data_IF_998842062971
#
_entry.id   IF_998842062971
#
_cell.length_a   1.000
_cell.length_b   1.000
_cell.length_c   1.000
_cell.angle_alpha   90.00
_cell.angle_beta   90.00
_cell.angle_gamma   90.00
#
_symmetry.space_group_name_H-M   'P 1'
#
loop_
_entity.id
_entity.type
_entity.pdbx_description
1 polymer ?
#
# COMPACT_ATOMS: atom_id res chain seq x y z
N UNK A 1 12.80 -14.94 -17.25
CA UNK A 1 13.02 -15.28 -15.71
C UNK A 1 13.37 -13.70 -15.33
N UNK A 2 12.30 -13.01 -14.64
CA UNK A 2 12.12 -11.64 -14.09
C UNK A 2 12.72 -11.95 -12.88
N UNK A 3 13.85 -11.37 -12.44
CA UNK A 3 14.66 -10.97 -11.68
C UNK A 3 13.29 -10.23 -10.10
N UNK A 4 13.19 -10.77 -9.70
CA UNK A 4 11.99 -10.08 -8.82
C UNK A 4 13.18 -9.02 -8.11
N UNK A 5 13.16 -7.41 -8.52
CA UNK A 5 13.67 -6.40 -7.98
C UNK A 5 13.15 -5.81 -6.36
N UNK A 6 13.49 -5.99 -5.48
CA UNK A 6 12.96 -6.03 -4.04
C UNK A 6 13.52 -4.21 -3.77
N UNK A 7 12.65 -3.63 -3.62
CA UNK A 7 12.60 -1.91 -3.38
C UNK A 7 12.77 -1.61 -1.78
N UNK A 8 12.43 -2.70 -1.30
CA UNK A 8 12.28 -2.65 0.27
C UNK A 8 13.17 -3.53 0.69
N UNK A 9 13.75 -2.98 1.28
CA UNK A 9 15.02 -3.98 1.99
C UNK A 9 15.56 -3.66 3.30
N UNK A 10 15.35 -2.44 3.77
CA UNK A 10 15.44 -2.13 5.03
C UNK A 10 14.33 -1.20 5.67
N UNK A 11 14.22 -0.48 6.80
CA UNK A 11 13.32 -0.19 7.50
C UNK A 11 11.91 -0.46 7.10
N UNK A 12 12.20 -2.06 7.65
CA UNK A 12 10.71 -2.59 7.43
C UNK A 12 10.93 -4.39 8.12
N UNK A 13 11.84 -4.18 8.67
CA UNK A 13 12.45 -5.92 9.54
C UNK A 13 11.13 -5.81 10.50
N UNK A 14 10.80 -7.05 11.09
CA UNK A 14 9.83 -6.94 12.02
C UNK A 14 10.38 -6.08 13.20
N UNK A 15 9.13 -6.29 14.17
CA UNK A 15 9.56 -5.23 15.36
C UNK A 15 9.52 -4.04 15.19
N UNK A 16 10.20 -3.32 14.08
CA UNK A 16 10.12 -1.97 13.62
C UNK A 16 8.65 -1.39 13.77
N UNK A 17 8.80 -0.06 14.56
CA UNK A 17 8.01 0.80 14.77
C UNK A 17 7.44 1.90 13.81
N UNK A 18 6.37 2.24 13.72
CA UNK A 18 6.55 3.10 12.62
C UNK A 18 5.38 4.13 13.03
N UNK A 19 5.33 5.39 13.40
CA UNK A 19 4.61 6.14 13.73
C UNK A 19 4.50 6.99 12.57
N UNK A 20 2.95 7.34 12.79
CA UNK A 20 2.29 7.76 11.42
C UNK A 20 1.34 9.18 12.14
N UNK A 21 1.38 10.17 10.99
CA UNK A 21 1.36 11.99 11.82
C UNK A 21 -0.08 11.88 12.19
N UNK A 22 -1.11 11.26 10.91
CA UNK A 22 -2.69 12.00 10.61
C UNK A 22 -3.30 10.67 10.72
N UNK A 23 -4.66 11.27 10.60
CA UNK A 23 -5.42 11.70 11.37
C UNK A 23 -4.71 12.43 12.60
N UNK A 24 -4.89 11.68 13.01
CA UNK A 24 -4.04 11.53 14.78
C UNK A 24 -2.80 10.73 14.85
N UNK A 25 -1.64 11.45 15.88
CA UNK A 25 -0.79 10.30 15.93
C UNK A 25 -0.97 8.56 16.23
N UNK A 26 -0.56 7.92 15.46
CA UNK A 26 -0.66 6.33 15.91
C UNK A 26 0.65 5.90 15.95
N UNK A 27 1.14 4.65 16.45
CA UNK A 27 1.94 3.83 16.35
C UNK A 27 1.70 2.29 15.34
N UNK A 28 2.61 1.82 14.75
CA UNK A 28 2.02 0.50 14.38
C UNK A 28 3.86 -0.23 14.45
N UNK A 29 3.78 -1.26 15.04
CA UNK A 29 4.84 -2.51 15.35
C UNK A 29 4.66 -3.31 14.01
N UNK A 30 5.32 -3.51 12.86
CA UNK A 30 5.57 -4.64 11.70
C UNK A 30 5.60 -5.92 12.10
N UNK A 31 4.91 -6.85 11.77
CA UNK A 31 4.92 -8.18 12.36
C UNK A 31 5.79 -9.25 11.29
N UNK A 32 4.99 -8.38 9.60
CA UNK A 32 5.44 -8.99 8.36
C UNK A 32 5.22 -8.15 7.18
N UNK A 33 5.90 -8.39 6.53
CA UNK A 33 6.15 -7.79 4.78
C UNK A 33 5.51 -9.42 4.18
N UNK A 34 4.54 -8.81 3.67
CA UNK A 34 3.17 -9.60 3.35
C UNK A 34 3.26 -9.64 1.67
N UNK A 35 3.89 -8.47 1.16
CA UNK A 35 3.81 -8.63 -0.86
C UNK A 35 4.82 -7.60 -0.76
N UNK A 36 5.67 -7.04 -1.99
CA UNK A 36 5.87 -5.71 -2.67
C UNK A 36 5.32 -5.90 -4.04
N UNK A 37 4.86 -4.71 -4.67
CA UNK A 37 4.59 -4.55 -5.93
C UNK A 37 5.81 -3.17 -6.37
N UNK A 38 5.89 -3.36 -7.37
CA UNK A 38 6.69 -2.01 -8.38
C UNK A 38 5.79 -1.79 -9.62
N UNK A 39 6.08 -0.18 -10.04
CA UNK A 39 5.54 -0.21 -11.51
C UNK A 39 6.35 0.94 -11.59
N UNK A 40 8.07 0.27 -12.30
CA UNK A 40 9.05 0.73 -13.45
C UNK A 40 8.53 1.49 -14.58
N UNK A 41 8.40 2.81 -14.74
CA UNK A 41 8.55 3.64 -15.76
C UNK A 41 9.37 3.57 -16.73
N UNK A 42 9.49 3.92 -18.18
CA UNK A 42 10.69 4.19 -18.90
C UNK A 42 10.61 5.46 -19.17
N UNK A 43 11.52 6.34 -20.11
CA UNK A 43 11.37 7.63 -19.52
C UNK A 43 10.36 8.17 -20.66
N UNK A 44 10.01 7.31 -21.66
CA UNK A 44 9.16 7.33 -23.00
C UNK A 44 7.92 7.60 -22.33
N UNK A 45 7.73 6.61 -21.35
CA UNK A 45 6.16 6.55 -20.99
C UNK A 45 5.40 7.40 -20.12
N UNK A 46 5.94 8.79 -20.03
CA UNK A 46 5.72 9.93 -19.33
C UNK A 46 4.45 10.94 -20.33
N UNK A 47 4.71 10.77 -21.43
CA UNK A 47 3.80 11.02 -22.59
C UNK A 47 2.01 10.61 -22.36
N UNK A 48 1.83 9.63 -21.52
CA UNK A 48 0.66 9.34 -21.47
C UNK A 48 -0.20 9.97 -20.20
N UNK A 49 0.41 10.54 -19.08
CA UNK A 49 -0.12 11.05 -18.10
C UNK A 49 -0.46 9.90 -17.10
N UNK A 50 -0.07 8.81 -17.07
CA UNK A 50 0.10 8.00 -15.90
C UNK A 50 1.25 7.89 -14.97
N UNK A 51 1.17 8.57 -13.89
CA UNK A 51 1.96 9.31 -13.14
C UNK A 51 3.41 8.60 -13.15
N UNK A 52 3.62 7.71 -12.39
CA UNK A 52 5.03 8.15 -11.88
C UNK A 52 5.38 6.47 -11.55
N UNK A 53 6.83 6.54 -11.60
CA UNK A 53 7.72 5.10 -11.34
C UNK A 53 7.48 4.88 -9.49
N UNK A 54 7.08 3.85 -9.30
CA UNK A 54 7.05 3.29 -7.44
C UNK A 54 7.21 1.98 -7.35
N UNK A 55 7.60 1.54 -6.26
CA UNK A 55 7.54 0.72 -5.52
C UNK A 55 6.54 0.62 -4.35
N UNK A 56 5.53 -0.29 -3.70
CA UNK A 56 5.15 -0.35 -2.67
C UNK A 56 4.89 -1.97 -1.96
N UNK A 57 5.16 -1.48 -0.78
CA UNK A 57 5.03 -2.80 -0.02
C UNK A 57 3.57 -3.09 1.05
N UNK A 58 3.17 -4.27 1.59
CA UNK A 58 2.20 -4.57 2.28
C UNK A 58 2.62 -5.08 3.49
N UNK A 59 2.22 -4.86 4.48
CA UNK A 59 3.05 -5.38 5.86
C UNK A 59 1.60 -5.56 7.06
N UNK A 60 2.12 -6.76 7.30
CA UNK A 60 1.02 -6.84 8.89
C UNK A 60 1.69 -6.20 10.06
N UNK A 61 0.97 -5.66 10.44
CA UNK A 61 0.87 -4.50 11.88
C UNK A 61 0.49 -5.10 12.85
N UNK A 62 0.99 -4.96 14.22
CA UNK A 62 -0.01 -4.66 15.34
C UNK A 62 0.29 -3.46 16.13
N UNK A 63 -0.66 -3.23 17.11
CA UNK A 63 -0.30 -1.61 18.14
C UNK A 63 0.52 -2.07 18.81
N UNK A 64 1.83 -1.46 19.18
CA UNK A 64 2.69 -1.96 20.30
C UNK A 64 2.14 -1.91 22.08
N UNK A 65 1.16 -1.29 22.18
CA UNK A 65 0.46 -1.36 23.35
C UNK A 65 -0.39 -2.39 23.42
N UNK A 66 -1.63 -2.08 22.51
CA UNK A 66 -2.96 -3.34 22.33
C UNK A 66 -2.28 -4.79 21.45
N UNK A 67 -1.51 -5.81 21.80
CA UNK A 67 -1.38 -6.29 20.53
C UNK A 67 -2.49 -7.40 20.21
N UNK A 68 -3.36 -6.70 20.78
CA UNK A 68 -4.99 -7.68 20.17
C UNK A 68 -5.12 -6.67 18.92
N UNK A 69 -5.15 -5.55 18.67
CA UNK A 69 -5.27 -4.53 17.70
C UNK A 69 -4.05 -5.11 16.95
N UNK A 70 -4.76 -5.10 15.72
CA UNK A 70 -3.95 -5.62 14.08
C UNK A 70 -4.33 -4.81 12.86
N UNK A 71 -3.53 -4.56 12.18
CA UNK A 71 -3.94 -3.40 11.36
C UNK A 71 -2.90 -4.06 9.41
N UNK A 72 -3.32 -3.36 7.93
CA UNK A 72 -2.76 -3.43 7.55
C UNK A 72 -1.76 -2.37 7.02
N UNK A 73 -1.07 -2.08 6.54
CA UNK A 73 -0.02 -0.78 6.75
C UNK A 73 0.67 -1.60 4.88
N UNK A 74 0.65 -0.10 3.95
CA UNK A 74 0.81 0.03 2.78
C UNK A 74 2.26 1.34 2.75
N UNK A 75 2.76 1.12 2.49
CA UNK A 75 4.19 2.04 2.13
C UNK A 75 4.48 1.89 0.63
N UNK A 76 4.28 3.44 0.18
CA UNK A 76 4.42 3.99 -1.52
C UNK A 76 5.68 4.56 -1.12
N UNK A 77 6.95 4.55 -2.64
CA UNK A 77 7.75 5.03 -2.64
C UNK A 77 8.19 4.91 -3.92
N UNK A 78 8.47 6.32 -4.07
CA UNK A 78 8.88 6.33 -5.69
C UNK A 78 10.34 5.90 -5.58
N UNK A 79 9.97 5.48 -7.13
CA UNK A 79 11.62 4.65 -7.46
C UNK A 79 12.03 5.31 -8.59
N UNK A 80 13.71 5.21 -9.15
CA UNK A 80 14.15 5.49 -10.02
C UNK A 80 13.17 5.36 -11.69
N UNK A 81 12.97 5.97 -12.90
CA UNK A 81 12.72 5.72 -13.89
C UNK A 81 14.20 3.78 -14.49
N UNK A 82 13.27 3.38 -15.40
CA UNK A 82 14.06 1.90 -15.68
C UNK A 82 15.31 2.41 -15.95
N UNK A 83 16.11 1.59 -16.26
CA UNK A 83 17.96 2.24 -16.66
C UNK A 83 18.69 3.23 -16.14
N UNK A 84 17.86 4.14 -14.84
CA UNK A 84 18.31 5.42 -14.24
C UNK A 84 18.72 4.46 -12.95
N UNK A 85 18.86 3.72 -12.85
CA UNK A 85 19.07 2.98 -11.11
C UNK A 85 20.25 3.35 -10.89
N UNK A 86 21.46 2.99 -11.84
CA UNK A 86 22.66 3.33 -11.19
C UNK A 86 23.52 4.82 -11.84
N UNK A 87 22.81 5.96 -12.03
CA UNK A 87 22.98 7.03 -12.43
C UNK A 87 23.12 7.73 -11.23
N UNK A 88 24.08 8.60 -11.42
CA UNK A 88 24.09 9.77 -9.89
C UNK A 88 23.01 9.92 -9.14
N UNK A 89 23.05 9.92 -8.04
CA UNK A 89 22.31 10.97 -7.23
C UNK A 89 21.45 12.02 -7.83
N UNK A 90 21.99 12.88 -7.94
CA UNK A 90 21.91 14.09 -8.99
C UNK A 90 21.07 14.00 -10.24
N UNK A 91 21.29 13.05 -11.21
CA UNK A 91 20.04 12.54 -12.10
C UNK A 91 19.06 12.08 -11.34
N UNK A 92 19.29 11.24 -10.20
CA UNK A 92 18.17 10.54 -10.21
C UNK A 92 17.11 11.65 -9.58
N UNK A 93 17.64 12.82 -8.21
CA UNK A 93 17.04 13.65 -8.09
C UNK A 93 15.99 14.56 -9.10
N UNK A 94 16.49 14.48 -10.30
CA UNK A 94 15.23 15.08 -11.22
C UNK A 94 14.44 14.67 -11.48
N UNK A 95 13.91 13.65 -11.24
CA UNK A 95 12.44 12.54 -11.19
C UNK A 95 11.62 13.01 -10.38
N UNK A 96 12.48 13.35 -8.85
CA UNK A 96 11.44 13.77 -8.07
C UNK A 96 10.24 14.44 -8.27
N UNK A 97 8.87 14.12 -7.54
CA UNK A 97 7.92 14.53 -7.48
C UNK A 97 6.47 14.41 -6.29
N UNK A 98 6.37 14.89 -6.61
CA UNK A 98 4.97 14.65 -5.09
C UNK A 98 3.64 13.65 -5.63
N UNK A 99 3.36 12.96 -5.06
CA UNK A 99 2.43 12.06 -5.48
C UNK A 99 0.93 11.72 -3.86
N UNK A 100 0.31 11.82 -4.19
CA UNK A 100 -0.87 11.21 -3.00
C UNK A 100 -1.30 9.83 -3.83
N UNK A 101 -1.44 8.79 -3.54
CA UNK A 101 -2.03 7.18 -4.20
C UNK A 101 -3.35 7.63 -3.61
N UNK A 102 -3.90 6.98 -4.90
CA UNK A 102 -5.58 7.14 -5.48
C UNK A 102 -5.72 5.96 -4.03
N UNK A 103 -5.67 5.41 -4.01
CA UNK A 103 -5.69 3.79 -1.86
C UNK A 103 -5.84 4.78 -0.97
N UNK A 104 -4.84 5.96 -0.81
CA UNK A 104 -4.85 6.52 0.31
C UNK A 104 -5.84 7.67 0.29
N UNK A 105 -6.21 8.79 -1.35
CA UNK A 105 -7.62 9.25 -1.32
C UNK A 105 -8.93 8.52 -1.26
N UNK A 106 -8.70 7.31 -1.64
CA UNK A 106 -10.08 6.64 -1.61
C UNK A 106 -10.40 6.35 0.23
N UNK A 107 -9.16 5.70 0.94
CA UNK A 107 -9.38 5.34 2.57
C UNK A 107 -10.14 6.69 3.24
N UNK A 108 -9.35 7.83 3.02
CA UNK A 108 -9.95 9.24 3.78
C UNK A 108 -11.46 9.75 3.16
N UNK A 109 -11.35 9.35 1.88
CA UNK A 109 -12.62 9.90 1.76
C UNK A 109 -13.75 8.89 2.15
N UNK A 110 -13.86 7.49 2.28
CA UNK A 110 -14.60 6.28 2.53
C UNK A 110 -14.57 6.32 4.04
N UNK A 111 -13.70 6.34 4.79
CA UNK A 111 -13.46 6.68 6.54
C UNK A 111 -13.90 7.81 6.54
N UNK A 112 -14.00 9.27 6.23
CA UNK A 112 -14.82 10.09 6.78
C UNK A 112 -16.26 10.28 6.27
N UNK A 113 -16.26 9.57 5.16
CA UNK A 113 -17.97 9.10 5.36
C UNK A 113 -18.87 8.21 5.67
N UNK A 114 -18.03 7.49 6.61
CA UNK A 114 -18.48 6.70 7.77
C UNK A 114 -18.82 5.73 6.86
N UNK A 115 -18.14 4.86 5.85
CA UNK A 115 -18.40 3.40 5.15
C UNK A 115 -18.71 2.41 5.70
N UNK A 116 -19.36 1.67 5.87
CA UNK A 116 -19.76 0.35 7.04
C UNK A 116 -19.14 -0.69 5.95
N UNK A 117 -18.68 -0.55 4.07
CA UNK A 117 -18.34 -1.64 3.83
C UNK A 117 -17.03 -1.26 3.37
N UNK A 118 -16.23 -0.58 4.04
CA UNK A 118 -14.57 -0.92 3.83
C UNK A 118 -14.04 -0.53 5.15
N UNK A 119 -12.40 -0.83 4.80
CA UNK A 119 -12.10 -0.73 6.11
C UNK A 119 -11.51 0.30 6.33
N UNK A 120 -11.86 1.10 8.10
CA UNK A 120 -11.47 2.57 8.41
C UNK A 120 -9.44 2.79 7.99
N UNK A 121 -9.44 3.67 7.77
CA UNK A 121 -8.44 4.27 7.71
C UNK A 121 -8.13 4.63 9.39
N UNK A 122 -6.23 4.07 9.70
CA UNK A 122 -6.09 4.29 10.86
C UNK A 122 -5.49 5.41 11.22
N UNK A 123 -4.46 5.67 10.09
CA UNK A 123 -3.25 6.68 10.06
C UNK A 123 -2.66 6.67 8.81
N UNK A 124 -1.90 7.82 8.75
CA UNK A 124 -0.97 7.88 7.24
C UNK A 124 -0.08 9.29 7.66
N UNK A 125 1.13 9.11 7.05
CA UNK A 125 2.00 10.10 6.81
C UNK A 125 2.33 9.97 5.15
N UNK A 126 2.52 11.50 4.73
CA UNK A 126 3.23 11.81 3.97
C UNK A 126 4.91 12.30 3.82
N UNK A 127 6.01 12.03 2.77
CA UNK A 127 7.11 12.88 3.41
C UNK A 127 7.72 12.33 2.28
N UNK A 128 9.12 12.80 2.04
CA UNK A 128 9.68 13.25 1.16
C UNK A 128 11.31 12.49 1.25
N UNK A 129 11.66 11.51 0.15
CA UNK A 129 13.22 10.88 0.63
C UNK A 129 14.85 11.79 0.67
N UNK A 130 15.31 10.98 1.87
CA UNK A 130 16.35 11.83 1.84
C UNK A 130 17.20 11.68 0.86
N UNK A 131 18.53 12.17 1.22
CA UNK A 131 19.53 12.19 -0.22
C UNK A 131 20.47 10.53 -0.52
N UNK A 132 19.80 9.72 0.75
CA UNK A 132 20.03 8.44 0.72
C UNK A 132 18.84 7.60 0.05
N UNK A 133 18.26 8.04 -0.08
CA UNK A 133 16.69 7.63 -1.09
C UNK A 133 17.09 7.05 -2.01
N UNK A 134 16.27 6.14 -2.94
CA UNK A 134 16.18 5.79 -4.27
C UNK A 134 15.83 7.43 -5.07
N UNK A 135 15.26 8.05 -4.80
CA UNK A 135 14.42 9.11 -5.67
C UNK A 135 14.91 10.39 -4.71
N UNK A 136 16.18 11.28 -4.30
CA UNK A 136 16.36 12.03 -3.10
C UNK A 136 15.16 13.36 -3.82
N UNK A 137 14.61 13.85 -2.91
CA UNK A 137 13.40 14.61 -3.01
C UNK A 137 12.04 14.18 -3.48
N UNK A 138 12.21 12.53 -3.81
CA UNK A 138 10.54 12.10 -4.62
C UNK A 138 10.17 11.56 -3.19
N UNK A 139 8.84 11.16 -3.31
CA UNK A 139 7.71 11.32 -2.12
C UNK A 139 7.76 9.64 -1.93
N UNK A 140 7.42 9.46 -0.48
CA UNK A 140 6.81 8.92 0.25
C UNK A 140 6.17 8.62 1.45
N UNK A 141 5.15 7.56 1.28
CA UNK A 141 3.87 7.71 1.93
C UNK A 141 3.10 6.15 2.75
N UNK A 142 2.94 6.42 3.82
CA UNK A 142 2.42 5.49 4.96
C UNK A 142 1.65 5.81 4.94
N UNK A 143 -0.06 4.11 5.17
CA UNK A 143 -0.97 4.57 5.32
C UNK A 143 -1.21 2.80 5.89
N UNK A 144 -1.93 2.82 6.88
CA UNK A 144 -2.32 2.26 7.61
C UNK A 144 -3.92 1.70 7.83
N UNK A 145 -4.46 0.88 7.56
CA UNK A 145 -6.10 0.38 7.67
C UNK A 145 -6.08 -0.58 8.43
N UNK A 146 -7.34 -0.71 8.49
CA UNK A 146 -8.06 -1.73 9.86
C UNK A 146 -7.82 -3.02 8.98
N UNK A 147 -7.49 -4.13 9.97
CA UNK A 147 -7.59 -5.48 9.09
C UNK A 147 -8.93 -6.04 9.68
N UNK A 148 -9.99 -6.37 8.60
CA UNK A 148 -11.26 -7.02 8.73
C UNK A 148 -11.34 -8.30 8.82
N UNK A 149 -11.99 -8.83 9.92
CA UNK A 149 -11.85 -10.61 10.01
C UNK A 149 -12.30 -11.27 8.60
N UNK A 150 -12.32 -12.13 8.65
CA UNK A 150 -13.12 -13.12 7.36
C UNK A 150 -12.14 -13.67 6.46
N UNK A 151 -12.50 -14.05 5.62
CA UNK A 151 -11.89 -15.28 4.43
C UNK A 151 -11.89 -14.16 3.32
N UNK A 152 -10.77 -14.21 2.57
CA UNK A 152 -10.58 -13.07 1.31
C UNK A 152 -11.27 -13.95 -0.10
N UNK A 153 -12.57 -13.71 -0.54
CA UNK A 153 -13.25 -14.15 -1.31
C UNK A 153 -12.55 -13.95 -2.82
N UNK A 154 -12.17 -13.51 -3.48
CA UNK A 154 -11.46 -13.03 -4.46
C UNK A 154 -9.42 -12.50 -4.03
N UNK A 155 -9.14 -12.95 -5.41
CA UNK A 155 -7.57 -12.40 -5.57
C UNK A 155 -7.48 -11.37 -6.68
N UNK A 156 -6.81 -11.07 -7.11
CA UNK A 156 -5.79 -9.82 -8.25
C UNK A 156 -6.95 -9.71 -9.36
N UNK A 157 -7.21 -11.46 -9.82
CA UNK A 157 -7.95 -11.48 -11.33
C UNK A 157 -9.26 -11.63 -10.91
N UNK A 158 -9.79 -11.59 -9.69
CA UNK A 158 -11.23 -12.23 -9.25
C UNK A 158 -11.68 -13.61 -9.37
N UNK A 159 -10.07 -14.41 -9.13
CA UNK A 159 -10.17 -16.12 -9.18
C UNK A 159 -9.86 -16.36 -7.75
N UNK A 160 -10.42 -16.18 -7.00
CA UNK A 160 -10.16 -16.06 -5.49
C UNK A 160 -11.12 -17.91 -4.79
N UNK A 161 -11.16 -17.87 -3.54
CA UNK A 161 -12.01 -19.06 -3.31
C UNK A 161 -13.22 -18.87 -3.25
N UNK A 162 -14.25 -18.05 -4.15
CA UNK A 162 -15.35 -18.11 -4.11
C UNK A 162 -15.73 -18.92 -5.18
N UNK A 163 -14.65 -19.04 -6.61
CA UNK A 163 -15.20 -19.75 -7.82
C UNK A 163 -15.03 -21.15 -7.01
N UNK A 164 -14.40 -21.42 -6.09
CA UNK A 164 -13.69 -23.12 -5.69
C UNK A 164 -14.72 -23.73 -5.08
N UNK A 165 -15.98 -22.63 -4.05
CA UNK A 165 -16.91 -22.71 -3.18
C UNK A 165 -18.52 -24.02 -4.75
N UNK A 166 -19.06 -24.77 -3.73
CA UNK A 166 -19.95 -25.09 -4.25
C UNK A 166 -21.24 -24.16 -4.90
N UNK A 167 -21.46 -24.09 -6.11
CA UNK A 167 -22.71 -23.41 -6.26
C UNK A 167 -23.60 -22.80 -5.59
N UNK A 168 -23.94 -23.59 -4.65
CA UNK A 168 -24.94 -23.71 -3.37
C UNK A 168 -24.55 -21.93 -2.03
N UNK A 169 -23.13 -22.63 -1.92
CA UNK A 169 -22.37 -21.58 -1.27
C UNK A 169 -22.34 -20.47 -1.69
N UNK A 170 -21.61 -20.65 -2.92
CA UNK A 170 -21.90 -19.02 -4.14
C UNK A 170 -22.83 -18.16 -3.69
N UNK A 171 -23.96 -18.96 -4.11
CA UNK A 171 -25.61 -18.21 -3.91
C UNK A 171 -25.74 -17.49 -2.27
N UNK A 172 -25.83 -18.44 -1.86
CA UNK A 172 -25.39 -17.93 -0.21
C UNK A 172 -24.64 -16.48 0.03
N UNK A 173 -23.83 -16.62 -0.10
CA UNK A 173 -22.85 -15.54 -0.39
C UNK A 173 -23.21 -14.35 -1.12
N UNK A 174 -23.59 -14.39 -1.95
CA UNK A 174 -24.49 -13.59 -3.16
C UNK A 174 -25.80 -12.64 -2.52
N UNK A 175 -26.40 -13.49 -1.78
CA UNK A 175 -27.71 -13.41 -1.40
C UNK A 175 -27.72 -12.70 0.51
N UNK A 176 -26.63 -12.87 0.76
CA UNK A 176 -25.91 -11.77 2.10
C UNK A 176 -25.11 -10.39 1.34
N UNK A 177 -24.89 -10.17 0.13
CA UNK A 177 -24.49 -9.33 -0.31
C UNK A 177 -25.43 -8.56 -0.85
N UNK A 178 -26.02 -9.31 -1.48
CA UNK A 178 -27.36 -8.55 -2.12
C UNK A 178 -28.05 -7.71 -0.51
N UNK A 179 -28.06 -8.50 0.70
CA UNK A 179 -29.24 -7.41 1.56
C UNK A 179 -28.33 -6.73 2.44
N UNK A 180 -26.94 -6.52 2.14
CA UNK A 180 -26.03 -6.28 3.20
C UNK A 180 -25.67 -5.03 2.63
N UNK A 181 -25.66 -4.72 1.63
CA UNK A 181 -25.23 -3.57 0.75
C UNK A 181 -26.68 -2.63 0.19
N UNK A 182 -26.70 -1.51 1.00
CA UNK A 182 -27.71 -0.53 0.58
C UNK A 182 -27.42 -0.08 -1.01
#
# INVERSE_FOLDING_TARGET
>A
MSSSRTWFRKGIEPHTIITLDRPEPSQWEILEKLNEHDRQLEEEDIDEGLPLSYASTKLLCRDPTDHAKKAFMRIYIQVPYANTEIDDPTTRSRQATTCTPPELTAYQALTRKGSVNTPKLLGYKKGTQDSSGLVHGGFIVWLAWEMVPGLRLGDQFGGGAFWALEPREREEIRMVFLKTLP
#
